data_IF_675031326104
#
_entry.id   IF_675031326104
#
_cell.length_a   1.000
_cell.length_b   1.000
_cell.length_c   1.000
_cell.angle_alpha   90.00
_cell.angle_beta   90.00
_cell.angle_gamma   90.00
#
_symmetry.space_group_name_H-M   'P 1'
#
loop_
_entity.id
_entity.type
_entity.pdbx_description
1 polymer ?
#
# COMPACT_ATOMS: atom_id res chain seq x y z
N UNK A 1 18.75 -1.81 -23.81
CA UNK A 1 19.51 -1.30 -23.35
C UNK A 1 18.92 -1.53 -21.40
N UNK A 2 19.33 -2.14 -20.66
CA UNK A 2 19.30 -2.03 -18.93
C UNK A 2 19.93 -0.59 -18.57
N UNK A 3 18.67 0.63 -18.72
CA UNK A 3 19.21 1.51 -18.09
C UNK A 3 19.49 1.13 -16.50
N UNK A 4 21.13 0.69 -16.20
CA UNK A 4 20.86 0.51 -14.56
C UNK A 4 20.94 2.34 -14.06
N UNK A 5 19.95 1.91 -13.19
CA UNK A 5 19.80 3.78 -12.17
C UNK A 5 21.07 3.88 -11.13
N UNK A 6 21.45 4.60 -11.39
CA UNK A 6 22.51 4.86 -10.23
C UNK A 6 21.62 5.01 -8.82
N UNK A 7 22.94 4.77 -8.26
CA UNK A 7 22.28 5.06 -6.45
C UNK A 7 22.11 6.57 -6.37
N UNK A 8 20.31 7.10 -6.35
CA UNK A 8 20.31 8.45 -6.21
C UNK A 8 20.84 9.18 -4.71
N UNK A 9 20.72 7.40 -3.90
CA UNK A 9 21.17 8.80 -2.12
C UNK A 9 22.67 8.35 -1.91
N UNK A 10 22.77 9.21 -1.26
CA UNK A 10 24.22 9.08 -0.47
C UNK A 10 24.50 7.67 0.53
N UNK A 11 25.12 6.84 0.40
CA UNK A 11 24.69 6.06 1.57
C UNK A 11 23.73 4.22 1.36
N UNK A 12 23.14 4.77 0.12
CA UNK A 12 22.56 3.65 -0.01
C UNK A 12 23.19 2.83 -1.64
N UNK A 13 22.55 1.65 -1.54
CA UNK A 13 22.70 0.87 -3.19
C UNK A 13 21.05 0.19 -3.39
N UNK A 14 20.97 0.59 -4.87
CA UNK A 14 19.62 0.31 -5.14
C UNK A 14 19.70 -1.58 -5.28
N UNK A 15 18.72 -1.77 -4.81
CA UNK A 15 18.80 -3.52 -4.86
C UNK A 15 17.49 -4.39 -5.71
N UNK A 16 16.68 -3.35 -5.89
CA UNK A 16 15.71 -3.73 -6.58
C UNK A 16 14.83 -2.34 -7.73
N UNK A 17 14.84 -2.82 -8.40
CA UNK A 17 13.62 -1.82 -8.68
C UNK A 17 12.53 -1.97 -9.92
N UNK A 18 11.34 -1.73 -10.26
CA UNK A 18 9.78 -1.72 -11.35
C UNK A 18 10.01 -0.48 -11.91
N UNK A 19 10.11 -0.51 -13.37
CA UNK A 19 9.85 0.58 -14.59
C UNK A 19 8.71 0.18 -14.89
N UNK A 20 7.86 -0.93 -14.85
CA UNK A 20 6.49 -1.47 -15.51
C UNK A 20 6.65 -1.49 -16.66
N UNK A 21 7.60 -2.45 -17.50
CA UNK A 21 7.75 -1.39 -18.87
C UNK A 21 7.08 -3.12 -19.72
N UNK A 22 6.89 -2.37 -20.79
CA UNK A 22 5.47 -3.82 -21.30
C UNK A 22 4.53 -3.65 -21.09
N UNK A 23 3.61 -4.81 -22.10
CA UNK A 23 2.23 -4.52 -22.10
C UNK A 23 1.51 -5.93 -21.36
N UNK A 24 0.13 -5.80 -20.93
CA UNK A 24 -0.69 -6.67 -20.32
C UNK A 24 -0.41 -6.50 -18.37
N UNK A 25 -0.22 -7.87 -18.24
CA UNK A 25 -0.05 -7.85 -16.30
C UNK A 25 1.30 -7.44 -15.99
N UNK A 26 1.51 -7.15 -15.17
CA UNK A 26 2.98 -6.94 -14.61
C UNK A 26 3.68 -7.71 -14.03
N UNK A 27 4.64 -8.36 -14.19
CA UNK A 27 5.57 -9.68 -14.48
C UNK A 27 5.35 -10.41 -12.80
N UNK A 28 4.80 -11.49 -12.90
CA UNK A 28 4.61 -12.54 -12.36
C UNK A 28 5.56 -12.99 -11.25
N UNK A 29 6.95 -12.75 -11.58
CA UNK A 29 8.25 -12.47 -11.10
C UNK A 29 8.33 -11.47 -9.94
N UNK A 30 7.88 -10.84 -9.77
CA UNK A 30 7.70 -9.61 -8.58
C UNK A 30 6.57 -9.70 -8.37
N UNK A 31 4.87 -10.17 -9.19
CA UNK A 31 3.63 -9.39 -8.75
C UNK A 31 2.48 -10.41 -8.68
N UNK A 32 1.74 -10.39 -8.31
CA UNK A 32 0.55 -10.91 -8.05
C UNK A 32 -0.73 -10.10 -8.12
N UNK A 33 -1.42 -10.03 -9.00
CA UNK A 33 -2.67 -9.44 -9.31
C UNK A 33 -3.74 -10.33 -7.96
N UNK A 34 -3.87 -9.56 -7.11
CA UNK A 34 -5.20 -10.22 -6.57
C UNK A 34 -6.82 -10.49 -7.22
N UNK A 35 -7.05 -11.50 -6.89
CA UNK A 35 -8.82 -11.67 -7.25
C UNK A 35 -9.40 -11.64 -6.00
N UNK A 36 -10.63 -11.53 -6.41
CA UNK A 36 -12.52 -11.30 -5.92
C UNK A 36 -12.07 -10.42 -4.56
N UNK A 37 -12.93 -10.90 -3.61
CA UNK A 37 -13.47 -9.52 -2.42
C UNK A 37 -12.23 -10.22 -1.51
N UNK A 38 -11.49 -9.43 -1.16
CA UNK A 38 -10.28 -9.49 0.01
C UNK A 38 -10.80 -9.18 1.53
N UNK A 39 -11.13 -7.78 1.22
CA UNK A 39 -10.99 -6.89 3.18
C UNK A 39 -11.91 -5.96 3.18
N UNK A 40 -11.96 -5.43 4.47
CA UNK A 40 -12.27 -4.19 4.93
C UNK A 40 -13.66 -3.75 4.22
N UNK A 41 -14.58 -5.02 4.65
CA UNK A 41 -16.02 -4.41 3.96
C UNK A 41 -16.15 -3.69 2.40
N UNK A 42 -14.99 -3.95 1.93
CA UNK A 42 -15.09 -2.67 0.43
C UNK A 42 -16.05 -3.72 -0.68
N UNK A 43 -16.06 -2.76 -1.68
CA UNK A 43 -17.74 -2.49 -2.62
C UNK A 43 -16.80 -3.58 -3.61
N UNK A 44 -15.58 -4.15 -4.11
CA UNK A 44 -15.32 -4.42 -5.35
C UNK A 44 -15.28 -5.44 -5.19
N UNK A 45 -14.90 -6.73 -6.38
CA UNK A 45 -14.27 -7.65 -6.37
C UNK A 45 -13.28 -7.27 -7.59
N UNK A 46 -11.84 -7.63 -6.92
CA UNK A 46 -9.96 -7.72 -7.49
C UNK A 46 -10.55 -8.64 -8.84
N UNK A 47 -9.91 -8.02 -9.89
CA UNK A 47 -9.51 -8.79 -11.13
C UNK A 47 -8.29 -8.82 -11.74
N UNK A 48 -7.80 -10.29 -11.52
CA UNK A 48 -6.11 -10.40 -12.20
C UNK A 48 -6.23 -10.28 -13.47
N UNK A 49 -6.85 -9.36 -14.30
CA UNK A 49 -7.15 -9.11 -15.84
C UNK A 49 -6.74 -7.71 -16.03
N UNK A 50 -6.61 -7.74 -17.20
CA UNK A 50 -5.98 -6.57 -18.16
C UNK A 50 -6.86 -5.39 -18.07
N UNK A 51 -8.25 -5.35 -17.37
CA UNK A 51 -9.29 -4.43 -17.48
C UNK A 51 -9.14 -3.48 -16.32
N UNK A 52 -8.61 -4.14 -15.04
CA UNK A 52 -8.40 -3.84 -13.80
C UNK A 52 -7.11 -3.87 -13.39
N UNK A 53 -5.81 -4.25 -14.19
CA UNK A 53 -4.41 -3.94 -13.51
C UNK A 53 -3.59 -4.17 -15.06
N UNK A 54 -3.09 -3.40 -15.26
CA UNK A 54 -1.94 -3.20 -16.51
C UNK A 54 -1.12 -2.38 -16.69
N UNK A 55 0.19 -3.01 -17.37
CA UNK A 55 0.68 -1.96 -17.96
C UNK A 55 0.25 -0.96 -19.26
N UNK A 56 1.32 0.15 -18.58
CA UNK A 56 0.53 1.05 -19.86
C UNK A 56 1.61 2.26 -19.61
N UNK A 57 2.90 1.99 -20.89
CA UNK A 57 3.84 3.34 -20.93
C UNK A 57 4.49 3.77 -20.01
N UNK A 58 5.02 2.38 -19.74
CA UNK A 58 6.06 2.42 -18.35
C UNK A 58 5.35 2.37 -16.59
N UNK A 59 3.91 2.12 -16.84
CA UNK A 59 3.51 2.51 -15.25
C UNK A 59 2.77 1.73 -15.27
N UNK A 60 2.18 1.14 -13.61
CA UNK A 60 1.23 0.02 -13.58
C UNK A 60 0.06 1.17 -13.37
N UNK A 61 -1.05 0.68 -13.88
CA UNK A 61 -2.11 1.37 -13.80
C UNK A 61 -3.35 0.25 -13.13
N UNK A 62 -4.06 0.98 -11.70
CA UNK A 62 -5.04 0.33 -11.33
C UNK A 62 -5.79 0.78 -12.04
N UNK A 63 -7.60 0.24 -12.05
CA UNK A 63 -8.69 0.60 -12.41
C UNK A 63 -9.76 0.23 -11.40
N UNK A 64 -10.87 0.98 -10.84
CA UNK A 64 -11.63 0.83 -10.27
C UNK A 64 -13.23 1.02 -11.60
N UNK A 65 -13.70 0.57 -11.49
CA UNK A 65 -15.20 0.81 -12.63
C UNK A 65 -16.11 0.01 -12.23
N UNK A 66 -17.21 0.56 -12.54
CA UNK A 66 -18.67 -0.27 -12.66
C UNK A 66 -18.83 -1.79 -13.37
N UNK A 67 -19.23 -2.58 -12.71
CA UNK A 67 -19.04 -3.91 -13.56
C UNK A 67 -20.19 -5.01 -12.65
N UNK A 68 -21.68 -4.73 -12.40
CA UNK A 68 -22.49 -5.37 -11.82
C UNK A 68 -22.40 -6.81 -12.35
N UNK A 69 -21.97 -7.84 -11.55
CA UNK A 69 -22.12 -8.84 -11.70
C UNK A 69 -21.87 -9.83 -10.25
N UNK A 70 -22.52 -11.29 -10.31
CA UNK A 70 -22.41 -12.20 -9.18
C UNK A 70 -21.45 -12.69 -9.09
N UNK A 71 -20.68 -12.88 -7.91
CA UNK A 71 -19.78 -14.20 -7.13
C UNK A 71 -19.68 -14.48 -5.91
N UNK A 72 -18.76 -14.28 -5.55
CA UNK A 72 -18.49 -14.96 -3.87
C UNK A 72 -18.31 -14.06 -2.95
N UNK A 73 -18.55 -14.05 -1.77
CA UNK A 73 -17.99 -13.15 -1.15
C UNK A 73 -17.08 -14.15 -0.44
N UNK A 74 -16.13 -13.76 -0.32
CA UNK A 74 -14.26 -14.34 0.28
C UNK A 74 -14.26 -15.00 2.15
N UNK A 75 -15.39 -13.94 2.71
CA UNK A 75 -15.34 -13.77 3.49
C UNK A 75 -16.43 -15.22 4.30
N UNK A 76 -17.67 -14.99 3.50
CA UNK A 76 -18.83 -15.55 4.12
C UNK A 76 -18.79 -16.84 3.56
N UNK A 77 -18.10 -17.41 2.35
CA UNK A 77 -18.15 -18.14 1.10
C UNK A 77 -19.61 -18.08 0.52
N UNK A 78 -20.64 -17.07 0.81
CA UNK A 78 -21.68 -17.36 0.41
C UNK A 78 -21.74 -16.40 -1.28
N UNK A 79 -22.77 -16.45 -1.80
CA UNK A 79 -23.20 -15.63 -3.05
C UNK A 79 -23.17 -14.08 -2.84
N UNK A 80 -22.50 -13.60 -3.29
CA UNK A 80 -22.39 -11.68 -3.20
C UNK A 80 -22.53 -11.16 -4.71
N UNK A 81 -23.25 -9.99 -4.65
CA UNK A 81 -23.30 -9.30 -5.71
C UNK A 81 -22.72 -8.25 -5.80
N UNK A 82 -21.45 -7.97 -6.62
CA UNK A 82 -20.56 -7.00 -6.88
C UNK A 82 -21.21 -5.81 -7.91
N UNK A 83 -21.27 -4.57 -7.46
CA UNK A 83 -21.42 -3.62 -8.83
C UNK A 83 -20.42 -2.67 -9.24
N UNK A 84 -18.84 -3.29 -8.84
CA UNK A 84 -17.54 -2.38 -8.93
C UNK A 84 -16.70 -3.86 -9.39
N UNK A 85 -15.46 -3.74 -10.26
CA UNK A 85 -14.53 -4.37 -10.21
C UNK A 85 -13.36 -3.28 -9.69
N UNK A 86 -12.35 -3.97 -9.49
CA UNK A 86 -11.17 -2.85 -9.06
C UNK A 86 -9.70 -3.84 -9.38
N UNK A 87 -8.49 -3.32 -9.03
CA UNK A 87 -7.23 -4.41 -8.80
C UNK A 87 -6.60 -4.20 -8.01
N UNK A 88 -5.62 -4.73 -7.87
CA UNK A 88 -4.68 -4.92 -6.86
C UNK A 88 -3.86 -5.61 -7.56
N UNK A 89 -2.43 -5.47 -6.60
CA UNK A 89 -1.15 -6.30 -6.55
C UNK A 89 -0.46 -6.40 -5.37
N UNK A 90 0.25 -7.58 -5.47
CA UNK A 90 1.03 -7.48 -4.34
C UNK A 90 2.28 -7.96 -4.85
N UNK A 91 3.80 -7.90 -3.56
CA UNK A 91 4.74 -8.84 -4.24
C UNK A 91 5.02 -9.86 -2.64
N UNK A 92 3.69 -10.11 -2.50
CA UNK A 92 3.90 -11.33 -1.68
C UNK A 92 4.35 -12.88 -2.31
N UNK A 93 5.15 -13.59 -1.36
CA UNK A 93 6.01 -14.49 -1.69
C UNK A 93 6.84 -14.55 -2.88
N UNK A 94 7.28 -13.44 -3.43
CA UNK A 94 8.41 -12.72 -4.33
C UNK A 94 9.63 -11.70 -4.09
N UNK A 95 8.85 -11.10 -3.02
CA UNK A 95 10.10 -9.59 -3.17
C UNK A 95 9.15 -9.25 -1.67
N UNK A 96 10.21 -8.83 -0.94
CA UNK A 96 9.94 -8.46 0.49
C UNK A 96 11.39 -7.89 0.61
N UNK A 97 10.79 -6.67 1.45
CA UNK A 97 11.75 -5.80 2.22
C UNK A 97 12.08 -5.69 3.55
N UNK A 98 13.17 -5.87 4.23
CA UNK A 98 13.62 -5.67 5.46
C UNK A 98 14.85 -4.14 5.36
N UNK A 99 14.28 -3.03 5.86
CA UNK A 99 15.05 -1.87 6.27
C UNK A 99 15.84 -1.44 5.25
N UNK A 100 16.04 -0.15 5.19
CA UNK A 100 16.47 0.63 3.95
C UNK A 100 15.84 2.17 3.23
N UNK A 101 15.75 2.09 2.05
CA UNK A 101 14.71 2.91 1.56
C UNK A 101 14.03 2.38 0.21
N UNK A 102 12.82 2.59 0.60
CA UNK A 102 11.45 2.28 -0.61
C UNK A 102 10.67 3.61 -1.59
N UNK A 103 10.80 3.60 -2.31
CA UNK A 103 10.20 4.85 -2.80
C UNK A 103 9.42 4.12 -4.09
N UNK A 104 8.06 5.13 -3.81
CA UNK A 104 7.25 4.36 -5.21
C UNK A 104 6.76 6.29 -5.44
N UNK A 105 6.75 6.41 -6.73
CA UNK A 105 6.17 7.65 -7.50
C UNK A 105 4.41 7.34 -8.04
N UNK A 106 3.53 7.80 -7.18
CA UNK A 106 2.17 7.50 -7.95
C UNK A 106 1.46 8.77 -8.15
N UNK A 107 0.43 8.71 -8.81
CA UNK A 107 -0.68 9.60 -8.75
C UNK A 107 -1.52 8.96 -8.66
N UNK A 108 -2.69 9.74 -7.96
CA UNK A 108 -4.11 8.85 -7.44
C UNK A 108 -5.38 9.57 -7.52
N UNK A 109 -6.18 9.15 -7.71
CA UNK A 109 -7.28 9.34 -8.17
C UNK A 109 -8.09 10.05 -6.89
N UNK A 110 -8.91 11.23 -7.21
CA UNK A 110 -9.56 11.87 -6.06
C UNK A 110 -11.00 11.58 -6.44
N UNK A 111 -12.06 11.24 -5.53
CA UNK A 111 -13.70 10.89 -5.60
C UNK A 111 -13.99 10.22 -4.59
N UNK A 112 -15.34 10.80 -4.18
CA UNK A 112 -16.05 10.34 -3.77
C UNK A 112 -16.44 8.35 -2.84
N UNK A 113 -15.78 7.85 -2.34
CA UNK A 113 -15.84 6.14 -2.26
C UNK A 113 -14.99 5.71 -3.14
N UNK A 114 -13.43 6.07 -3.49
CA UNK A 114 -12.31 5.57 -3.60
C UNK A 114 -11.15 5.87 -2.65
N UNK A 115 -10.80 4.92 -2.77
CA UNK A 115 -9.81 4.35 -1.53
C UNK A 115 -8.24 3.37 -1.88
N UNK A 116 -7.77 4.69 -2.69
CA UNK A 116 -6.32 4.12 -3.24
C UNK A 116 -5.49 3.82 -1.88
N UNK A 117 -4.77 2.70 -1.76
CA UNK A 117 -3.54 3.06 -0.97
C UNK A 117 -2.26 1.77 -1.10
N UNK A 118 -1.46 2.45 -0.78
CA UNK A 118 0.16 1.95 -1.02
C UNK A 118 0.80 1.59 0.52
N UNK A 119 0.65 0.31 1.06
CA UNK A 119 1.04 -0.23 1.90
C UNK A 119 2.35 -1.35 1.72
N UNK A 120 3.00 -1.42 3.41
CA UNK A 120 3.40 -2.49 3.55
C UNK A 120 2.92 -3.68 4.52
N UNK A 121 2.72 -4.59 4.09
CA UNK A 121 2.57 -6.09 5.62
C UNK A 121 3.46 -7.03 5.35
N UNK A 122 3.52 -7.71 6.43
CA UNK A 122 4.28 -8.67 6.94
C UNK A 122 4.21 -9.72 6.00
N UNK A 123 5.56 -10.69 5.72
CA UNK A 123 5.57 -11.23 4.71
C UNK A 123 5.32 -12.37 5.02
N UNK A 124 5.26 -13.38 6.04
CA UNK A 124 5.05 -14.34 7.16
C UNK A 124 3.94 -14.52 7.20
N UNK A 125 3.34 -15.68 7.45
CA UNK A 125 1.77 -16.38 7.98
C UNK A 125 2.08 -16.04 8.93
N UNK A 126 2.99 -16.39 10.10
CA UNK A 126 3.43 -16.55 11.29
C UNK A 126 3.94 -15.25 12.13
N UNK A 127 3.40 -14.33 11.89
CA UNK A 127 3.62 -12.80 12.57
C UNK A 127 3.53 -13.42 13.76
N UNK A 128 4.59 -12.84 14.60
CA UNK A 128 4.75 -12.95 16.25
C UNK A 128 3.85 -11.46 16.64
N UNK A 129 2.15 -11.43 16.88
CA UNK A 129 1.68 -10.24 16.79
C UNK A 129 0.06 -10.12 15.97
N UNK A 130 -0.67 -10.27 16.20
CA UNK A 130 -2.18 -10.24 15.77
C UNK A 130 -2.00 -9.28 14.38
N UNK A 131 -1.53 -8.00 13.99
CA UNK A 131 -1.81 -6.89 13.08
C UNK A 131 -0.56 -6.34 12.98
N UNK A 132 0.28 -5.82 11.94
CA UNK A 132 0.86 -4.85 11.90
C UNK A 132 0.85 -4.64 10.19
N UNK A 133 0.96 -3.24 9.90
CA UNK A 133 1.03 -2.49 8.67
C UNK A 133 2.12 -1.10 8.72
N UNK A 134 2.62 -0.97 7.49
CA UNK A 134 2.67 0.73 7.15
C UNK A 134 2.31 1.54 6.17
N UNK A 135 1.49 2.02 6.42
CA UNK A 135 0.94 2.64 5.30
C UNK A 135 1.33 4.07 4.77
N UNK A 136 1.93 3.54 3.78
CA UNK A 136 2.92 4.79 3.18
C UNK A 136 2.18 5.81 2.38
N UNK A 137 0.79 5.53 2.00
CA UNK A 137 -0.52 6.39 1.40
C UNK A 137 -1.59 5.41 1.11
N UNK A 138 -2.87 6.17 2.31
CA UNK A 138 -4.54 5.83 2.25
C UNK A 138 -4.65 7.53 1.73
N UNK A 139 -5.96 7.43 0.53
CA UNK A 139 -6.61 8.24 0.54
C UNK A 139 -7.92 7.79 0.96
N UNK A 140 -8.75 9.03 1.46
CA UNK A 140 -10.13 8.72 1.80
C UNK A 140 -10.67 10.10 1.35
N UNK A 141 -11.91 10.14 0.80
CA UNK A 141 -12.85 11.05 0.52
C UNK A 141 -13.21 11.46 2.17
N UNK A 142 -12.07 12.76 2.66
CA UNK A 142 -12.86 13.46 3.58
C UNK A 142 -13.64 14.71 4.12
N UNK A 143 -13.65 15.43 5.10
CA UNK A 143 -14.71 16.11 4.83
C UNK A 143 -13.87 17.36 4.94
N UNK A 144 -12.60 17.45 4.74
CA UNK A 144 -11.83 18.55 4.35
C UNK A 144 -12.29 19.32 2.76
N UNK A 145 -12.55 20.48 2.46
CA UNK A 145 -13.14 21.04 1.58
C UNK A 145 -12.63 20.95 -0.02
N UNK A 146 -11.35 20.45 0.08
CA UNK A 146 -10.17 20.20 -0.63
C UNK A 146 -10.39 19.23 -1.49
N UNK A 147 -10.84 17.70 -0.33
CA UNK A 147 -10.51 16.42 -0.56
C UNK A 147 -9.50 16.11 -1.08
N UNK A 148 -7.96 16.73 -0.75
CA UNK A 148 -6.67 16.22 -0.94
C UNK A 148 -5.81 15.69 0.03
N UNK A 149 -6.47 15.17 0.94
CA UNK A 149 -5.79 15.04 1.89
C UNK A 149 -5.60 13.10 1.78
N UNK A 150 -4.52 12.95 2.20
CA UNK A 150 -3.42 11.50 2.41
C UNK A 150 -3.08 11.17 3.69
N UNK A 151 -3.61 9.52 4.06
CA UNK A 151 -3.19 9.43 5.34
C UNK A 151 -1.76 8.33 5.50
N UNK A 152 -1.17 8.63 6.16
CA UNK A 152 0.23 7.39 6.77
C UNK A 152 0.07 7.30 8.33
N UNK A 153 0.44 6.15 8.25
CA UNK A 153 0.51 5.45 9.46
C UNK A 153 1.42 3.78 9.93
N UNK A 154 1.68 4.11 10.89
CA UNK A 154 2.43 2.59 11.50
C UNK A 154 1.23 1.77 11.96
N UNK A 155 0.77 0.56 11.93
CA UNK A 155 -0.10 -0.24 12.48
C UNK A 155 0.69 -1.35 13.69
N UNK A 156 0.14 -1.61 14.58
CA UNK A 156 0.98 -2.76 15.24
C UNK A 156 -0.51 -3.54 16.17
N UNK A 157 -0.69 -5.02 16.29
CA UNK A 157 -1.42 -5.50 17.33
C UNK A 157 -1.99 -4.92 18.69
N UNK A 158 -1.09 -4.03 18.86
CA UNK A 158 -1.48 -3.27 19.95
C UNK A 158 -2.52 -2.13 20.00
N UNK A 159 -2.34 -1.46 19.04
CA UNK A 159 -3.26 -0.17 18.04
C UNK A 159 -4.74 -1.36 17.97
N UNK A 160 -4.62 -2.15 17.32
CA UNK A 160 -5.73 -2.94 17.32
C UNK A 160 -6.80 -3.34 17.97
N UNK A 161 -6.05 -3.81 19.64
CA UNK A 161 -6.35 -4.20 20.19
C UNK A 161 -6.84 -3.06 21.44
N UNK A 162 -7.01 -1.80 21.26
CA UNK A 162 -6.74 -0.36 21.88
C UNK A 162 -5.78 -0.10 22.74
N UNK A 163 -5.34 -1.03 22.93
CA UNK A 163 -3.93 -1.46 23.72
C UNK A 163 -2.61 0.08 24.28
N UNK A 164 -2.72 0.78 22.84
CA UNK A 164 -1.94 1.86 22.94
C UNK A 164 -2.51 3.27 22.16
N UNK A 165 -2.70 4.08 23.17
CA UNK A 165 -3.55 5.57 22.80
C UNK A 165 -3.09 5.74 21.68
N UNK A 166 -1.97 5.96 20.60
CA UNK A 166 -2.01 6.40 19.47
C UNK A 166 -0.11 5.74 18.68
N UNK A 167 -0.34 5.12 18.19
CA UNK A 167 0.93 4.96 17.14
C UNK A 167 1.06 6.10 15.85
N UNK A 168 2.15 7.49 15.87
CA UNK A 168 2.63 7.90 15.42
C UNK A 168 1.61 7.46 13.22
N UNK A 169 0.19 8.85 13.30
CA UNK A 169 -0.13 8.50 11.66
C UNK A 169 -0.18 10.58 11.59
N UNK A 170 -0.20 10.76 10.40
CA UNK A 170 -0.37 11.83 9.95
C UNK A 170 -1.72 11.77 8.56
N UNK A 171 -2.10 12.90 9.09
CA UNK A 171 -3.20 13.48 7.47
C UNK A 171 -2.34 14.70 6.84
N UNK A 172 -1.98 14.20 5.79
CA UNK A 172 -1.27 15.39 5.00
C UNK A 172 -1.86 16.22 4.11
N UNK A 173 -2.43 17.28 3.76
CA UNK A 173 -2.74 17.93 2.73
C UNK A 173 -2.26 17.83 1.41
N UNK A 174 -2.15 17.79 0.10
CA UNK A 174 -1.67 17.69 -1.11
C UNK A 174 -2.23 18.37 -2.00
N UNK A 175 -1.99 19.00 -2.96
CA UNK A 175 -2.01 19.40 -4.07
C UNK A 175 -1.74 18.80 -5.27
N UNK A 176 -2.87 18.38 -6.11
CA UNK A 176 -2.82 17.92 -7.61
C UNK A 176 -2.65 16.18 -7.48
N UNK A 177 -3.18 15.61 -6.33
CA UNK A 177 -3.38 13.92 -5.94
C UNK A 177 -3.64 13.42 -7.55
N UNK A 178 -4.46 14.07 -8.46
CA UNK A 178 -4.93 13.36 -9.82
C UNK A 178 -3.98 13.73 -10.94
N UNK A 179 -3.78 15.28 -10.80
CA UNK A 179 -2.82 15.92 -11.75
C UNK A 179 -1.68 15.38 -11.84
N UNK A 180 -0.70 15.06 -11.03
CA UNK A 180 0.93 15.11 -10.12
C UNK A 180 1.11 13.91 -9.81
N UNK A 181 2.41 13.22 -10.33
CA UNK A 181 3.19 12.13 -9.37
C UNK A 181 3.70 13.03 -8.43
N UNK A 182 3.14 12.34 -7.50
CA UNK A 182 3.67 12.35 -5.76
C UNK A 182 4.97 11.38 -5.47
N UNK A 183 5.75 11.55 -4.71
CA UNK A 183 7.32 10.06 -4.23
C UNK A 183 6.65 10.08 -2.56
N UNK A 184 6.03 8.83 -2.74
CA UNK A 184 5.91 8.58 -1.75
C UNK A 184 6.83 7.29 -1.15
N UNK A 185 7.40 7.61 0.17
CA UNK A 185 9.25 7.08 0.45
C UNK A 185 8.59 6.49 2.09
N UNK A 186 9.31 5.41 1.86
CA UNK A 186 9.91 4.58 3.67
C UNK A 186 11.42 5.11 4.14
N UNK A 187 11.84 5.79 4.39
CA UNK A 187 12.97 4.98 5.61
C UNK A 187 12.64 4.78 6.56
N UNK A 188 13.70 3.32 6.44
CA UNK A 188 13.48 2.30 7.64
C UNK A 188 15.08 1.59 7.74
N UNK A 189 15.33 2.21 9.46
CA UNK A 189 16.23 1.63 10.17
C UNK A 189 15.96 0.55 10.92
N UNK A 190 17.20 -0.14 12.13
CA UNK A 190 16.90 -0.83 12.99
C UNK A 190 15.94 -0.03 14.22
N UNK A 191 15.80 0.98 14.46
CA UNK A 191 15.70 2.09 15.75
C UNK A 191 14.59 3.00 15.23
N UNK A 192 14.21 3.49 13.78
CA UNK A 192 13.60 4.00 13.34
C UNK A 192 12.66 3.94 12.36
N UNK A 193 11.85 4.29 11.85
CA UNK A 193 11.00 4.36 10.66
C UNK A 193 10.26 5.64 10.23
N UNK A 194 10.93 6.19 8.92
CA UNK A 194 9.92 7.77 8.42
C UNK A 194 9.30 7.68 7.46
N UNK A 195 8.35 7.93 7.46
CA UNK A 195 7.44 8.15 5.71
C UNK A 195 7.40 9.70 5.54
N UNK A 196 7.84 9.27 4.30
CA UNK A 196 8.02 10.72 3.23
C UNK A 196 7.24 10.92 2.31
N UNK A 197 6.84 12.07 1.88
CA UNK A 197 5.67 12.68 1.03
C UNK A 197 6.95 13.61 0.11
N UNK A 198 7.12 13.63 -1.03
CA UNK A 198 8.06 14.56 -1.63
C UNK A 198 9.32 14.84 -1.00
N UNK A 199 9.62 13.85 -0.62
CA UNK A 199 10.88 14.09 0.32
C UNK A 199 10.82 15.11 2.18
N UNK A 200 9.73 15.19 2.21
CA UNK A 200 9.02 15.34 3.34
C UNK A 200 8.93 14.67 4.76
N UNK A 201 9.57 14.66 5.85
CA UNK A 201 9.09 13.61 6.57
C UNK A 201 7.80 14.24 6.78
N UNK A 202 6.96 13.10 7.02
CA UNK A 202 5.41 13.02 7.42
C UNK A 202 4.78 12.63 8.49
N UNK A 203 5.39 11.66 9.16
CA UNK A 203 5.37 10.65 10.01
C UNK A 203 6.53 9.84 10.32
N UNK A 204 7.20 9.95 11.69
CA UNK A 204 7.78 9.08 12.34
C UNK A 204 8.23 8.46 13.63
N UNK A 205 8.75 6.83 13.56
CA UNK A 205 8.04 6.05 14.67
C UNK A 205 9.53 5.65 14.88
N UNK A 206 9.89 5.39 15.99
CA UNK A 206 10.84 5.42 16.58
C UNK A 206 10.54 4.29 17.89
N UNK A 207 12.04 2.96 17.64
CA UNK A 207 12.01 2.08 18.67
C UNK A 207 12.30 2.60 20.15
N UNK A 208 11.55 2.87 21.06
CA UNK A 208 12.24 3.93 21.97
C UNK A 208 13.02 2.38 22.85
N UNK A 209 12.23 1.13 23.23
CA UNK A 209 12.94 0.10 23.63
C UNK A 209 13.77 -0.98 22.57
N UNK A 210 14.77 -1.32 22.62
CA UNK A 210 15.68 -2.12 22.14
C UNK A 210 15.45 -3.71 22.09
N UNK A 211 15.14 -3.92 23.44
CA UNK A 211 14.70 -5.32 23.48
C UNK A 211 13.42 -5.09 24.00
N UNK A 212 12.48 -4.63 23.21
CA UNK A 212 10.97 -4.09 22.85
C UNK A 212 10.44 -5.67 21.92
N UNK A 213 9.20 -6.62 22.49
CA UNK A 213 8.76 -7.97 21.84
C UNK A 213 8.34 -6.80 20.63
N UNK A 214 7.81 -8.22 19.48
CA UNK A 214 7.12 -7.83 18.49
C UNK A 214 5.60 -7.41 18.47
N UNK A 215 5.05 -7.50 19.51
CA UNK A 215 3.45 -7.19 19.96
C UNK A 215 3.63 -5.25 20.16
N UNK A 216 5.08 -5.01 20.41
CA UNK A 216 5.04 -3.52 20.37
C UNK A 216 6.22 -2.92 18.70
N UNK A 217 7.20 -3.53 18.92
CA UNK A 217 7.84 -3.52 17.46
C UNK A 217 7.93 -4.48 16.38
N UNK A 218 6.99 -4.39 15.75
CA UNK A 218 6.77 -5.55 14.80
C UNK A 218 7.41 -5.64 13.60
N UNK A 219 8.30 -4.44 13.35
CA UNK A 219 9.55 -4.24 11.95
C UNK A 219 10.38 -4.77 12.07
N UNK A 220 10.65 -5.70 12.82
CA UNK A 220 12.11 -6.48 12.39
C UNK A 220 11.72 -8.09 11.85
N UNK A 221 11.38 -7.37 10.85
CA UNK A 221 11.27 -8.93 9.74
C UNK A 221 10.76 -8.01 8.25
N UNK A 222 10.90 -9.61 7.56
CA UNK A 222 10.40 -9.06 5.98
C UNK A 222 8.62 -8.33 5.85
N UNK A 223 8.58 -7.34 5.26
CA UNK A 223 7.48 -7.29 4.59
C UNK A 223 6.88 -6.72 3.02
N UNK A 224 6.10 -7.30 2.50
CA UNK A 224 5.53 -7.12 1.05
C UNK A 224 5.18 -5.48 1.15
N UNK A 225 5.01 -5.53 -0.15
CA UNK A 225 4.57 -4.55 -0.66
C UNK A 225 2.75 -4.63 -1.38
N UNK A 226 1.97 -4.41 -1.30
CA UNK A 226 0.56 -4.18 -1.55
C UNK A 226 0.30 -2.55 -2.26
N UNK A 227 -0.45 -2.56 -2.94
CA UNK A 227 -0.85 -1.47 -3.95
C UNK A 227 -2.13 -1.83 -4.57
N UNK A 228 -3.19 -0.92 -4.23
CA UNK A 228 -4.75 -1.51 -5.05
C UNK A 228 -5.44 -0.24 -4.90
N UNK A 229 -6.59 -0.51 -5.40
CA UNK A 229 -7.75 0.63 -5.55
C UNK A 229 -8.97 -0.02 -4.90
N UNK A 230 -8.89 0.77 -3.70
CA UNK A 230 -10.19 -0.02 -2.91
C UNK A 230 -11.68 0.74 -3.28
N UNK A 231 -12.61 0.49 -3.20
CA UNK A 231 -14.05 1.00 -3.03
C UNK A 231 -14.62 1.03 -1.69
N UNK A 232 -15.39 2.05 -1.48
CA UNK A 232 -16.34 2.02 -0.26
C UNK A 232 -15.14 1.76 1.20
N UNK A 233 -15.37 0.65 1.38
CA UNK A 233 -15.31 0.56 2.92
C UNK A 233 -15.73 0.90 3.89
N UNK A 234 -15.47 1.02 5.43
CA UNK A 234 -15.70 1.45 6.87
C UNK A 234 -15.43 2.13 7.46
N UNK A 235 -15.09 3.30 6.63
CA UNK A 235 -14.71 4.50 6.59
C UNK A 235 -15.63 5.32 6.96
#
# INVERSE_FOLDING_TARGET
MTHVKENVYEGYQLVWSEDFLGEGLPSASSWTAEEGYQRNSELQDYLNDVSAVKLDSGKLVLRAFADPHDGTNAYTGGAYHFDYSSGSVITRDKVSFERGRIDISAKIPVGRGLWPSIRLLPATDEFPGEYAAIDLMEYVWGDDAAHSTVKSAFHTSQTESGALETLPEASTAMDALDEQYHLYSLVWTKRQMDILIDDNVVVSYAKEDMDAGADVWPFDQPFYLLIDMQLGGSW
#
